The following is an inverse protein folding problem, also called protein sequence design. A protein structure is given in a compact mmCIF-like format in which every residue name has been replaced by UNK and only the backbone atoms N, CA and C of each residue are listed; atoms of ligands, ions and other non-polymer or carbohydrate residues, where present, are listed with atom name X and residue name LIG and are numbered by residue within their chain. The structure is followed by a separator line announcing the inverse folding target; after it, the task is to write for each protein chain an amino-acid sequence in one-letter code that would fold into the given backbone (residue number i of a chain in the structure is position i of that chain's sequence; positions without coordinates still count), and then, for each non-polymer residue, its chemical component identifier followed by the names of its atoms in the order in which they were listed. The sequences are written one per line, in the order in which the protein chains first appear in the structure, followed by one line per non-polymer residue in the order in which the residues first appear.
data_IF_576109369674
#
_entry.id   IF_576109369674
#
_cell.length_a   1.000
_cell.length_b   1.000
_cell.length_c   1.000
_cell.angle_alpha   90.00
_cell.angle_beta   90.00
_cell.angle_gamma   90.00
#
_symmetry.space_group_name_H-M   'P 1'
#
loop_
_entity.id
_entity.type
_entity.pdbx_description
1 polymer ?
#
# COMPACT_ATOMS: atom_id res chain seq x y z
N UNK A 1 -2.58 10.93 -9.67
CA UNK A 1 -2.09 9.94 -8.83
C UNK A 1 -2.09 7.92 -9.24
N UNK A 2 -2.74 7.52 -9.44
CA UNK A 2 -3.38 6.19 -10.17
C UNK A 2 -2.07 5.64 -10.95
N UNK A 3 -1.33 6.07 -12.04
CA UNK A 3 -0.62 6.15 -12.79
C UNK A 3 0.76 5.74 -12.08
N UNK A 4 0.86 6.38 -10.93
CA UNK A 4 2.37 6.36 -10.37
C UNK A 4 2.38 5.45 -9.24
N UNK A 5 0.91 4.02 -8.96
CA UNK A 5 0.66 3.70 -8.37
C UNK A 5 0.88 2.17 -9.21
N UNK A 6 0.33 2.20 -10.28
CA UNK A 6 0.09 0.88 -11.16
C UNK A 6 1.43 -0.02 -11.37
N UNK A 7 2.33 0.04 -10.80
CA UNK A 7 3.56 -0.92 -10.67
C UNK A 7 3.51 -1.47 -9.49
N UNK A 8 2.96 -0.85 -8.22
CA UNK A 8 3.26 -1.38 -6.78
C UNK A 8 2.00 -1.93 -6.51
N UNK A 9 0.67 -1.81 -6.69
CA UNK A 9 -0.60 -1.66 -6.53
C UNK A 9 -1.16 -2.11 -7.57
N UNK A 10 -2.51 -3.19 -7.74
CA UNK A 10 -3.25 -3.42 -8.63
C UNK A 10 -4.68 -2.03 -8.70
N UNK A 11 -5.25 -1.52 -9.07
CA UNK A 11 -6.06 -0.66 -9.79
C UNK A 11 -7.48 -1.79 -10.13
N UNK A 12 -8.45 -1.43 -9.40
CA UNK A 12 -9.90 -2.30 -9.51
C UNK A 12 -10.43 -2.29 -10.93
N UNK A 13 -10.53 -0.71 -11.12
CA UNK A 13 -11.81 -0.70 -12.31
C UNK A 13 -10.99 0.81 -12.89
N UNK A 14 -11.04 0.77 -14.25
CA UNK A 14 -10.57 1.42 -15.12
C UNK A 14 -11.75 1.63 -16.21
N UNK A 15 -11.76 2.70 -17.00
CA UNK A 15 -12.44 2.46 -17.98
C UNK A 15 -11.74 2.17 -19.21
N UNK A 16 -12.39 1.92 -20.51
CA UNK A 16 -11.53 1.36 -21.66
C UNK A 16 -10.32 1.95 -22.17
N UNK A 17 -9.93 3.14 -22.35
CA UNK A 17 -8.64 3.79 -22.07
C UNK A 17 -7.51 3.87 -20.83
N UNK A 18 -8.13 3.08 -20.25
CA UNK A 18 -7.31 2.93 -18.83
C UNK A 18 -6.97 4.01 -17.69
N UNK A 19 -7.79 5.43 -17.78
CA UNK A 19 -8.11 6.06 -16.98
C UNK A 19 -8.88 5.80 -15.85
N UNK A 20 -8.63 6.42 -15.52
CA UNK A 20 -9.58 6.80 -13.43
C UNK A 20 -10.24 8.03 -13.50
N UNK A 21 -11.24 8.47 -12.91
CA UNK A 21 -12.14 9.38 -12.22
C UNK A 21 -11.35 10.36 -11.16
N UNK A 22 -12.16 11.15 -10.79
CA UNK A 22 -11.24 11.68 -9.40
C UNK A 22 -11.55 10.64 -8.27
N UNK A 23 -11.80 9.70 -7.96
CA UNK A 23 -11.54 8.54 -7.11
C UNK A 23 -10.80 7.39 -8.08
N UNK A 24 -10.05 6.13 -6.99
CA UNK A 24 -9.84 5.25 -7.75
C UNK A 24 -9.61 4.50 -6.44
N UNK A 25 -10.11 2.70 -6.62
CA UNK A 25 -9.60 1.59 -5.88
C UNK A 25 -8.32 0.89 -6.19
N UNK A 26 -7.76 0.85 -5.10
CA UNK A 26 -6.51 -0.04 -5.00
C UNK A 26 -6.46 -1.23 -4.20
N UNK A 27 -6.03 -2.87 -4.63
CA UNK A 27 -6.43 -3.82 -4.40
C UNK A 27 -5.51 -3.97 -3.41
N UNK A 28 -5.68 -4.29 -2.49
CA UNK A 28 -4.84 -5.10 -1.29
C UNK A 28 -4.67 -6.60 -0.73
N UNK A 29 -6.11 -7.65 -1.39
CA UNK A 29 -5.98 -8.80 -1.66
C UNK A 29 -4.90 -9.24 -1.38
N UNK A 30 -3.99 -9.05 -2.40
CA UNK A 30 -2.34 -9.84 -2.55
C UNK A 30 -1.55 -10.22 -1.59
N UNK A 31 -1.96 -8.71 -0.80
CA UNK A 31 -0.77 -8.61 0.69
C UNK A 31 -1.27 -9.37 1.62
N UNK A 32 -2.45 -9.48 1.93
CA UNK A 32 -3.21 -10.76 2.79
C UNK A 32 -2.65 -11.73 2.51
N UNK A 33 -2.96 -12.61 1.12
CA UNK A 33 -2.03 -13.60 0.78
C UNK A 33 -0.61 -13.59 0.91
N UNK A 34 0.28 -13.03 0.31
CA UNK A 34 1.96 -12.74 0.75
C UNK A 34 2.63 -12.83 1.81
N UNK A 35 1.90 -11.40 3.01
CA UNK A 35 2.83 -11.46 3.70
C UNK A 35 1.65 -10.93 4.80
N UNK A 36 0.63 -11.51 5.33
CA UNK A 36 -0.98 -11.96 6.13
C UNK A 36 -0.62 -10.23 6.65
N UNK A 37 -0.58 -9.18 5.88
CA UNK A 37 -1.23 -7.78 6.09
C UNK A 37 -2.25 -7.38 5.51
N UNK A 38 -3.59 -6.95 6.17
CA UNK A 38 -4.60 -6.29 6.36
C UNK A 38 -4.47 -4.89 5.86
N UNK A 39 -6.00 -4.96 5.68
CA UNK A 39 -6.55 -3.69 4.49
C UNK A 39 -5.80 -2.22 5.98
N UNK A 40 -6.31 -2.44 7.25
CA UNK A 40 -6.28 -2.01 8.16
C UNK A 40 -4.91 -1.74 8.69
N UNK A 41 -4.17 -2.31 8.68
CA UNK A 41 -2.13 -2.29 8.65
C UNK A 41 -2.07 -1.48 8.11
N UNK A 42 -2.67 -1.75 6.96
CA UNK A 42 -1.60 -0.42 5.76
C UNK A 42 -2.68 1.34 6.05
N UNK A 43 -3.79 1.38 6.19
CA UNK A 43 -4.15 2.67 7.02
C UNK A 43 -3.92 3.03 8.18
N UNK A 44 -3.23 2.22 9.47
CA UNK A 44 -2.69 2.67 10.62
C UNK A 44 -1.34 3.59 10.08
N UNK A 45 -0.84 2.55 8.76
CA UNK A 45 0.78 2.84 8.78
C UNK A 45 0.72 3.82 7.71
N UNK A 46 -0.51 4.46 7.43
CA UNK A 46 -0.24 5.49 6.38
C UNK A 46 -0.63 7.03 7.51
N UNK A 47 -0.75 6.77 9.18
CA UNK A 47 -1.25 7.03 9.91
C UNK A 47 0.10 7.68 10.68
N UNK A 48 1.11 6.84 10.53
CA UNK A 48 2.39 7.17 11.29
C UNK A 48 3.34 8.30 10.04
N UNK A 49 2.64 8.16 9.04
CA UNK A 49 3.29 8.93 8.07
C UNK A 49 2.97 10.03 7.93
N UNK A 50 1.62 10.66 9.08
CA UNK A 50 1.26 11.76 9.35
C UNK A 50 -0.45 12.26 7.91
N UNK A 51 -0.99 10.77 7.18
CA UNK A 51 -2.27 10.88 6.12
C UNK A 51 -2.90 10.24 6.94
N UNK A 52 -4.31 11.04 6.89
CA UNK A 52 -5.55 10.29 7.20
C UNK A 52 -5.37 8.97 6.66
N UNK A 53 -5.99 7.65 7.26
CA UNK A 53 -6.49 6.88 5.76
C UNK A 53 -7.50 6.80 5.20
N UNK A 54 -7.59 6.72 3.96
CA UNK A 54 -8.55 6.29 2.98
C UNK A 54 -9.59 5.47 3.15
N UNK A 55 -10.94 5.92 2.82
CA UNK A 55 -11.87 5.11 2.81
C UNK A 55 -11.59 3.50 2.58
N UNK A 56 -11.75 2.62 3.61
CA UNK A 56 -11.04 1.25 3.42
C UNK A 56 -12.51 0.33 3.21
N UNK A 57 -12.32 -0.79 2.34
CA UNK A 57 -13.36 -1.93 1.87
C UNK A 57 -14.47 -1.81 1.56
N UNK A 58 -14.78 -0.47 0.99
CA UNK A 58 -15.74 0.14 0.32
C UNK A 58 -15.07 0.60 -1.01
N UNK A 59 -16.36 0.68 -2.09
CA UNK A 59 -17.02 -0.20 -2.11
C UNK A 59 -16.70 -1.81 -2.76
N UNK A 60 -15.55 -2.30 -2.55
CA UNK A 60 -15.06 -3.61 -2.46
C UNK A 60 -14.19 -4.13 -1.15
N UNK A 61 -14.06 -5.22 -0.40
CA UNK A 61 -13.67 -5.60 0.76
C UNK A 61 -12.45 -5.93 0.45
N UNK A 62 -11.80 -5.77 1.38
CA UNK A 62 -9.94 -5.62 1.71
C UNK A 62 -9.32 -4.70 0.81
N UNK A 63 -9.82 -3.00 0.23
CA UNK A 63 -9.20 -2.39 -0.43
C UNK A 63 -9.15 -1.23 -0.35
N UNK A 64 -8.76 -0.14 -0.83
CA UNK A 64 -8.06 0.68 -0.30
C UNK A 64 -8.64 1.84 -1.47
N UNK A 65 -10.24 2.87 -1.04
CA UNK A 65 -10.27 3.68 -2.11
C UNK A 65 -9.54 5.24 -1.68
N UNK A 66 -9.43 5.53 -2.75
CA UNK A 66 -8.78 7.09 -3.08
C UNK A 66 -9.27 8.46 -3.74
N UNK A 67 -9.48 9.29 -3.17
CA UNK A 67 -9.84 10.39 -3.90
C UNK A 67 -8.69 11.80 -3.32
N UNK A 68 -7.83 11.87 -4.23
CA UNK A 68 -7.37 12.96 -4.38
C UNK A 68 -8.26 14.22 -4.73
N UNK A 69 -8.25 15.12 -3.68
CA UNK A 69 -9.12 16.21 -4.22
C UNK A 69 -8.45 17.33 -5.38
N UNK A 70 -8.92 18.00 -5.94
CA UNK A 70 -8.11 19.13 -6.66
C UNK A 70 -7.49 20.27 -5.60
N UNK A 71 -8.08 20.63 -4.54
CA UNK A 71 -7.23 21.08 -3.37
C UNK A 71 -6.04 20.67 -2.91
N UNK A 72 -5.59 19.74 -3.26
CA UNK A 72 -4.28 18.70 -2.37
C UNK A 72 -3.57 19.41 -3.74
N UNK A 73 -2.17 19.94 -2.86
CA UNK A 73 -0.68 19.98 -3.95
C UNK A 73 -0.29 18.73 -3.95
N UNK A 74 0.35 19.04 -5.15
CA UNK A 74 1.49 17.50 -6.08
C UNK A 74 2.00 17.07 -4.70
N UNK A 75 2.69 17.43 -3.66
CA UNK A 75 3.73 17.23 -2.50
C UNK A 75 3.20 16.78 -1.35
N UNK A 76 1.70 17.29 -1.42
CA UNK A 76 1.06 17.02 0.04
C UNK A 76 -0.12 15.82 -0.52
N UNK A 77 -0.42 15.24 -1.27
CA UNK A 77 -0.84 13.88 -1.61
C UNK A 77 -0.46 12.43 -1.39
N UNK A 78 -0.83 11.74 -1.37
CA UNK A 78 -0.29 10.28 -1.33
C UNK A 78 0.52 9.75 -2.51
N UNK A 79 0.73 10.73 -3.53
CA UNK A 79 1.72 10.68 -4.34
C UNK A 79 2.88 10.86 -3.62
N UNK A 80 3.49 11.68 -2.87
CA UNK A 80 4.26 11.82 -1.93
C UNK A 80 4.97 10.58 -0.95
N UNK A 81 4.32 9.87 -0.28
CA UNK A 81 4.48 8.63 -0.06
C UNK A 81 4.97 7.61 -0.85
N UNK A 82 4.65 7.53 -2.39
CA UNK A 82 5.18 6.80 -3.38
C UNK A 82 7.02 7.04 -3.37
N UNK A 83 7.15 8.45 -3.02
CA UNK A 83 8.44 9.47 -3.68
C UNK A 83 9.57 9.12 -2.48
N UNK A 84 8.97 8.90 -1.08
CA UNK A 84 9.43 9.16 0.09
C UNK A 84 9.77 7.63 0.92
N UNK A 85 9.25 6.42 0.56
CA UNK A 85 9.44 5.68 1.10
C UNK A 85 9.69 4.05 0.22
N UNK A 86 10.81 3.11 0.64
CA UNK A 86 10.54 2.11 0.21
C UNK A 86 9.18 1.39 0.36
N UNK A 87 8.51 1.34 -0.62
CA UNK A 87 6.79 1.60 -0.33
C UNK A 87 6.17 0.32 0.09
N UNK A 88 5.16 0.18 0.52
CA UNK A 88 4.47 -1.14 1.13
C UNK A 88 5.27 -2.84 1.24
N UNK A 89 5.55 -2.44 -0.57
CA UNK A 89 6.33 -3.82 -1.04
C UNK A 89 7.77 -4.08 -0.77
N UNK A 90 8.63 -3.07 0.32
CA UNK A 90 10.06 -2.87 1.05
C UNK A 90 9.03 -3.09 2.56
N UNK A 91 8.26 -2.67 2.82
CA UNK A 91 7.63 -3.07 4.50
C UNK A 91 7.23 -4.53 4.72
N UNK A 92 7.19 -4.84 3.19
CA UNK A 92 6.38 -6.86 3.16
C UNK A 92 7.63 -7.90 3.01
N UNK A 93 8.52 -6.57 2.34
CA UNK A 93 9.32 -7.37 1.95
C UNK A 93 10.91 -7.26 3.41
N UNK A 94 10.38 -6.30 4.31
CA UNK A 94 10.76 -6.10 5.29
C UNK A 94 10.56 -7.35 6.62
N UNK A 95 9.37 -7.32 6.68
CA UNK A 95 8.24 -8.39 7.02
C UNK A 95 9.18 -10.54 7.07
N UNK A 96 9.29 -10.39 5.45
CA UNK A 96 10.06 -12.06 5.39
C UNK A 96 11.48 -11.85 6.10
N UNK A 97 12.06 -10.89 5.84
CA UNK A 97 13.42 -10.92 6.29
C UNK A 97 13.26 -10.65 7.90
N UNK A 98 12.30 -9.78 8.73
CA UNK A 98 12.02 -10.66 10.29
C UNK A 98 12.16 -11.69 10.74
N UNK A 99 11.16 -12.45 9.95
CA UNK A 99 11.33 -13.87 9.41
C UNK A 99 11.81 -14.71 9.57
N UNK A 100 12.94 -14.69 8.23
CA UNK A 100 13.68 -15.08 7.65
C UNK A 100 15.03 -14.80 9.15
N UNK A 101 15.24 -13.48 9.45
CA UNK A 101 16.07 -13.23 10.64
C UNK A 101 16.11 -13.91 12.08
N UNK A 102 14.35 -14.39 12.43
CA UNK A 102 14.72 -15.20 13.34
C UNK A 102 14.99 -16.60 13.19
N UNK A 103 15.19 -17.39 11.60
CA UNK A 103 15.61 -17.96 11.25
C UNK A 103 17.00 -17.84 11.39
N UNK A 104 18.07 -16.86 10.77
CA UNK A 104 19.17 -17.00 10.95
C UNK A 104 19.96 -16.66 11.95
N UNK A 105 19.24 -15.92 13.09
CA UNK A 105 19.89 -15.77 14.59
C UNK A 105 19.68 -17.18 15.66
N UNK A 106 19.03 -18.37 14.54
CA UNK A 106 19.14 -19.61 15.03
C UNK A 106 20.17 -20.15 14.60
N UNK A 107 20.20 -20.11 13.14
CA UNK A 107 21.41 -21.10 12.18
C UNK A 107 22.96 -20.67 12.95
N UNK A 108 22.96 -19.49 13.51
CA UNK A 108 24.47 -18.79 14.14
C UNK A 108 24.49 -18.44 15.50
N UNK A 109 23.54 -19.45 16.15
CA UNK A 109 23.84 -19.98 17.50
C UNK A 109 24.26 -21.66 17.59
N UNK A 110 23.90 -22.50 16.51
CA UNK A 110 24.41 -23.41 16.23
C UNK A 110 25.79 -23.99 15.55
N UNK A 111 26.41 -22.94 15.21
CA UNK A 111 27.59 -23.28 14.60
C UNK A 111 28.76 -22.40 15.58
#
# INVERSE_FOLDING_TARGET
MARRLEGAYRIVYKDEQGLVAHEFILDCKPFKKSAGVEVVDIAKRLMDYGFHSPTMSWPVHDCLMIEPTESEDKGTSLIAFHGNLPGLQGFIQARWIVSLMHCWQFVKRSL
#
